data_IF_675701018385
#
_entry.id   IF_675701018385
#
_cell.length_a   1.000
_cell.length_b   1.000
_cell.length_c   1.000
_cell.angle_alpha   90.00
_cell.angle_beta   90.00
_cell.angle_gamma   90.00
#
_symmetry.space_group_name_H-M   'P 1'
#
loop_
_entity.id
_entity.type
_entity.pdbx_description
1 polymer ?
#
# COMPACT_ATOMS: atom_id res chain seq x y z
N UNK A 1 18.11 -10.07 -12.81
CA UNK A 1 17.88 -8.94 -13.98
C UNK A 1 16.95 -8.92 -15.06
N UNK A 2 17.07 -9.78 -15.44
CA UNK A 2 16.39 -10.01 -16.48
C UNK A 2 14.69 -9.69 -16.18
N UNK A 3 13.88 -10.59 -15.28
CA UNK A 3 12.71 -10.43 -14.72
C UNK A 3 12.81 -9.10 -14.32
N UNK A 4 12.93 -8.55 -13.26
CA UNK A 4 13.02 -7.16 -12.23
C UNK A 4 13.14 -5.99 -13.32
N UNK A 5 14.21 -6.06 -14.69
CA UNK A 5 14.47 -5.20 -15.82
C UNK A 5 13.56 -5.03 -16.67
N UNK A 6 14.06 -5.87 -17.60
CA UNK A 6 13.80 -6.11 -19.08
C UNK A 6 12.15 -6.13 -19.56
N UNK A 7 11.89 -7.91 -18.61
CA UNK A 7 10.63 -8.40 -18.74
C UNK A 7 9.30 -7.39 -17.97
N UNK A 8 9.59 -7.03 -16.94
CA UNK A 8 8.87 -6.05 -16.61
C UNK A 8 8.58 -4.40 -17.44
N UNK A 9 9.91 -4.25 -17.45
CA UNK A 9 9.32 -2.87 -18.59
C UNK A 9 8.01 -3.28 -19.90
N UNK A 10 8.28 -4.36 -20.41
CA UNK A 10 8.07 -5.03 -21.72
C UNK A 10 6.32 -5.58 -21.57
N UNK A 11 6.19 -6.07 -20.12
CA UNK A 11 4.96 -6.04 -19.77
C UNK A 11 4.23 -5.21 -19.27
N UNK A 12 4.50 -4.45 -18.85
CA UNK A 12 4.16 -2.76 -18.46
C UNK A 12 3.40 -2.32 -19.15
N UNK A 13 4.36 -1.77 -20.29
CA UNK A 13 3.86 -1.07 -21.54
C UNK A 13 2.56 -1.94 -22.09
N UNK A 14 2.88 -3.37 -22.21
CA UNK A 14 1.53 -3.88 -22.70
C UNK A 14 0.50 -3.86 -21.81
N UNK A 15 0.65 -4.12 -20.68
CA UNK A 15 -0.49 -4.38 -19.38
C UNK A 15 -1.08 -2.51 -19.34
N UNK A 16 -0.71 -1.63 -19.63
CA UNK A 16 -1.01 -0.26 -19.68
C UNK A 16 -1.46 0.17 -20.61
N UNK A 17 -1.43 -0.43 -22.14
CA UNK A 17 -2.04 -0.34 -23.33
C UNK A 17 -3.67 -0.62 -22.83
N UNK A 18 -2.83 -1.88 -22.88
CA UNK A 18 -4.25 -3.37 -22.26
C UNK A 18 -5.31 -2.03 -21.38
N UNK A 19 -4.97 -1.73 -19.98
CA UNK A 19 -5.96 -1.05 -19.27
C UNK A 19 -6.19 0.27 -19.65
N UNK A 20 -5.70 1.20 -20.36
CA UNK A 20 -5.86 2.22 -21.17
C UNK A 20 -7.18 1.78 -22.30
N UNK A 21 -6.62 0.78 -22.98
CA UNK A 21 -8.03 1.02 -23.99
C UNK A 21 -9.30 0.97 -23.67
N UNK A 22 -9.86 0.36 -22.13
CA UNK A 22 -10.82 0.37 -21.31
C UNK A 22 -11.35 1.44 -21.42
N UNK A 23 -10.68 2.82 -20.94
CA UNK A 23 -10.84 4.03 -20.59
C UNK A 23 -11.96 5.39 -21.72
N UNK A 24 -12.69 3.87 -22.49
CA UNK A 24 -13.74 5.12 -23.25
C UNK A 24 -14.56 5.27 -22.74
N UNK A 25 -14.88 7.11 -23.60
CA UNK A 25 -15.36 7.91 -22.46
C UNK A 25 -17.12 7.55 -21.94
N UNK A 26 -17.44 6.70 -22.64
CA UNK A 26 -18.87 5.95 -21.82
C UNK A 26 -18.60 4.95 -20.90
N UNK A 27 -17.76 4.68 -20.80
CA UNK A 27 -16.84 3.33 -19.80
C UNK A 27 -16.60 4.07 -18.45
N UNK A 28 -15.42 5.33 -18.79
CA UNK A 28 -15.12 6.30 -17.64
C UNK A 28 -15.86 7.54 -16.99
N UNK A 29 -16.57 8.34 -17.62
CA UNK A 29 -17.32 9.24 -17.33
C UNK A 29 -18.69 8.70 -16.92
N UNK A 30 -18.79 7.50 -16.00
CA UNK A 30 -20.17 7.33 -15.08
C UNK A 30 -20.30 8.10 -13.48
N UNK A 31 -20.87 7.99 -13.10
CA UNK A 31 -21.33 8.15 -11.70
C UNK A 31 -20.75 7.03 -10.58
N UNK A 32 -20.41 5.88 -11.06
CA UNK A 32 -19.70 5.19 -10.70
C UNK A 32 -18.23 4.97 -10.67
N UNK A 33 -17.62 5.49 -11.46
CA UNK A 33 -16.12 5.51 -11.40
C UNK A 33 -15.69 6.89 -10.32
N UNK A 34 -16.91 8.09 -10.40
CA UNK A 34 -16.72 8.77 -9.46
C UNK A 34 -16.72 8.24 -7.88
N UNK A 35 -17.98 7.75 -7.85
CA UNK A 35 -17.89 6.34 -6.56
C UNK A 35 -16.84 5.58 -6.33
N UNK A 36 -15.83 5.17 -7.50
CA UNK A 36 -14.36 4.54 -7.36
C UNK A 36 -13.50 4.92 -6.78
N UNK A 37 -12.95 6.11 -7.37
CA UNK A 37 -12.53 7.25 -6.99
C UNK A 37 -12.22 7.50 -5.52
N UNK A 38 -13.75 8.21 -5.32
CA UNK A 38 -14.15 8.56 -3.73
C UNK A 38 -13.65 7.28 -2.78
N UNK A 39 -14.36 6.28 -2.99
CA UNK A 39 -13.62 4.78 -2.12
C UNK A 39 -12.14 4.51 -1.48
N UNK A 40 -11.80 5.12 -3.15
CA UNK A 40 -9.46 4.93 -3.10
C UNK A 40 -9.68 5.58 -2.07
N UNK A 41 -9.80 6.87 -1.73
CA UNK A 41 -8.83 7.57 -0.79
C UNK A 41 -9.72 7.42 0.84
N UNK A 42 -11.02 7.13 1.14
CA UNK A 42 -11.45 6.57 2.16
C UNK A 42 -10.71 4.81 2.03
N UNK A 43 -10.46 4.20 1.46
CA UNK A 43 -9.64 2.91 1.84
C UNK A 43 -8.12 3.35 2.51
N UNK A 44 -7.36 3.67 1.34
CA UNK A 44 -6.01 4.25 2.37
C UNK A 44 -6.14 4.74 3.33
N UNK A 45 -7.35 5.50 3.98
CA UNK A 45 -7.23 6.58 4.80
C UNK A 45 -7.12 5.50 6.23
N UNK A 46 -8.42 4.50 5.63
CA UNK A 46 -9.02 3.59 6.87
C UNK A 46 -7.82 2.60 7.29
N UNK A 47 -6.86 2.16 5.82
CA UNK A 47 -5.72 1.24 5.91
C UNK A 47 -4.47 1.85 6.55
N UNK A 48 -4.36 2.77 6.52
CA UNK A 48 -3.08 3.65 7.25
C UNK A 48 -3.27 4.12 8.69
N UNK A 49 -4.83 4.05 9.15
CA UNK A 49 -5.14 4.50 10.36
C UNK A 49 -5.38 3.31 11.00
N UNK A 50 -5.59 2.09 10.62
CA UNK A 50 -5.39 0.53 11.04
C UNK A 50 -4.38 0.01 11.18
N UNK A 51 -3.35 0.37 10.14
CA UNK A 51 -2.13 0.15 10.48
C UNK A 51 -1.37 0.84 11.93
N UNK A 52 -1.64 1.63 11.75
CA UNK A 52 -1.59 2.69 13.47
C UNK A 52 -1.82 1.82 14.60
N UNK A 53 -3.59 1.57 14.75
CA UNK A 53 -4.05 1.19 15.56
C UNK A 53 -3.22 -0.26 16.05
N UNK A 54 -3.35 -0.82 14.99
CA UNK A 54 -2.88 -2.44 15.32
C UNK A 54 -0.93 -2.11 15.66
N UNK A 55 -0.26 -1.05 15.41
CA UNK A 55 0.86 -1.03 15.97
C UNK A 55 0.69 -0.48 17.48
N UNK A 56 0.31 0.18 17.29
CA UNK A 56 -0.52 0.31 19.13
C UNK A 56 -0.92 -0.40 19.99
N UNK A 57 -1.53 -1.13 19.64
CA UNK A 57 -1.95 -2.21 20.28
C UNK A 57 -1.18 -3.60 20.73
N UNK A 58 -0.18 -3.33 19.22
CA UNK A 58 0.94 -4.60 19.23
C UNK A 58 2.10 -4.20 20.44
N UNK A 59 2.02 -2.52 21.34
CA UNK A 59 2.93 -2.09 22.52
C UNK A 59 2.59 -2.61 23.48
N UNK A 60 1.00 -2.91 23.78
CA UNK A 60 0.69 -3.75 24.71
C UNK A 60 0.82 -5.14 25.06
N UNK A 61 1.46 -5.65 23.84
CA UNK A 61 1.71 -6.95 24.32
C UNK A 61 2.88 -7.35 24.19
N UNK A 62 3.84 -5.91 23.48
CA UNK A 62 5.27 -6.47 23.39
C UNK A 62 5.82 -5.58 24.34
N UNK A 63 7.30 -6.82 24.80
CA UNK A 63 7.99 -6.39 26.06
C UNK A 63 8.86 -5.20 24.89
N UNK A 64 9.41 -5.10 23.54
CA UNK A 64 9.72 -3.99 22.94
C UNK A 64 8.80 -3.42 22.13
N UNK A 65 8.62 -2.00 22.25
CA UNK A 65 7.68 -1.12 22.00
C UNK A 65 7.78 -0.71 20.46
N UNK A 66 7.33 -0.95 19.63
CA UNK A 66 6.95 -0.06 17.88
C UNK A 66 6.52 1.26 18.02
N UNK A 67 7.69 1.95 16.83
CA UNK A 67 7.18 3.07 16.77
C UNK A 67 5.81 2.44 15.66
N UNK A 68 4.84 3.76 16.21
CA UNK A 68 3.52 3.43 15.47
C UNK A 68 3.32 4.00 14.38
N UNK A 69 4.31 4.93 13.68
CA UNK A 69 4.66 5.42 12.53
C UNK A 69 4.71 4.37 11.51
N UNK A 70 5.58 3.25 11.64
CA UNK A 70 5.99 2.08 11.45
C UNK A 70 4.38 1.20 10.55
N UNK A 71 3.61 1.59 11.90
CA UNK A 71 2.32 0.89 11.44
C UNK A 71 1.92 1.49 9.97
N UNK A 72 1.75 2.94 9.92
CA UNK A 72 1.61 3.09 8.68
C UNK A 72 2.24 2.73 7.69
N UNK A 73 3.11 2.38 7.37
CA UNK A 73 3.93 2.13 6.32
C UNK A 73 3.84 0.18 5.69
N UNK A 74 2.25 -0.10 6.24
CA UNK A 74 2.07 -0.92 6.15
C UNK A 74 1.05 -0.98 4.85
N UNK A 75 1.04 0.27 4.31
CA UNK A 75 0.25 -0.13 3.23
C UNK A 75 1.00 -0.09 1.74
N UNK A 76 0.48 -0.99 1.32
CA UNK A 76 1.62 -1.77 -0.23
C UNK A 76 2.14 -1.03 -1.20
N UNK A 77 2.47 0.91 -1.38
CA UNK A 77 2.95 1.22 -1.92
C UNK A 77 4.32 1.60 -1.78
N UNK A 78 5.19 0.14 -2.67
CA UNK A 78 6.68 0.14 -2.33
C UNK A 78 6.92 0.74 -3.19
N UNK A 79 8.53 1.57 -2.61
CA UNK A 79 8.87 2.10 -1.70
C UNK A 79 8.46 2.97 -0.72
N UNK A 80 7.30 3.64 -1.35
CA UNK A 80 7.11 5.36 -1.06
C UNK A 80 6.62 5.08 0.51
N UNK A 81 5.44 4.40 1.09
CA UNK A 81 4.88 4.37 1.86
C UNK A 81 5.71 4.69 3.07
N UNK A 82 7.40 3.61 3.37
CA UNK A 82 8.42 3.36 4.39
C UNK A 82 9.33 4.60 3.59
N UNK A 83 9.15 5.52 2.55
CA UNK A 83 9.74 6.61 2.58
C UNK A 83 9.02 7.73 3.04
N UNK A 84 7.92 7.96 3.01
CA UNK A 84 6.77 8.70 3.69
C UNK A 84 6.81 8.59 5.47
N UNK A 85 6.77 7.77 5.83
CA UNK A 85 7.24 7.30 7.32
C UNK A 85 8.51 7.59 7.94
N UNK A 86 9.51 7.46 7.08
CA UNK A 86 10.78 8.00 7.29
C UNK A 86 11.02 9.44 7.37
N UNK A 87 10.33 10.73 6.30
CA UNK A 87 9.93 11.82 6.32
C UNK A 87 9.19 12.19 7.63
N UNK A 88 8.27 11.51 7.93
CA UNK A 88 7.44 12.41 9.10
C UNK A 88 8.15 11.98 10.29
N UNK A 89 8.94 10.71 10.52
CA UNK A 89 9.84 10.10 11.58
C UNK A 89 11.04 11.14 11.82
N UNK A 90 11.83 11.62 10.63
CA UNK A 90 12.50 12.94 10.55
C UNK A 90 12.43 14.06 11.05
N UNK A 91 10.76 14.26 10.33
CA UNK A 91 10.36 15.49 11.34
C UNK A 91 9.99 15.91 12.97
N UNK A 92 9.90 15.08 13.54
CA UNK A 92 9.87 14.90 14.45
C UNK A 92 11.26 14.57 15.81
N UNK A 93 12.04 13.58 14.70
CA UNK A 93 13.38 13.53 15.40
C UNK A 93 14.80 13.42 14.78
N UNK A 94 15.32 14.15 14.30
CA UNK A 94 16.39 14.18 13.08
C UNK A 94 17.13 13.02 13.08
N UNK A 95 17.36 12.31 14.25
CA UNK A 95 18.33 11.23 14.46
C UNK A 95 17.24 9.81 14.26
N UNK A 96 16.20 9.90 14.17
CA UNK A 96 15.24 8.89 13.97
C UNK A 96 14.56 7.80 12.98
N UNK A 97 15.92 7.01 11.89
CA UNK A 97 15.82 6.89 10.83
C UNK A 97 14.81 5.45 10.67
N UNK A 98 13.79 5.31 10.20
CA UNK A 98 12.79 4.59 10.05
C UNK A 98 12.86 3.88 9.25
N UNK A 99 13.44 4.21 8.08
CA UNK A 99 13.51 3.79 6.31
C UNK A 99 13.84 2.25 6.71
N UNK A 100 14.71 1.74 6.94
CA UNK A 100 15.06 0.11 7.59
C UNK A 100 14.12 -0.60 7.83
N UNK A 101 13.13 -0.32 9.29
CA UNK A 101 12.65 -1.14 9.94
C UNK A 101 10.87 -0.77 9.12
N UNK A 102 10.25 0.47 8.32
CA UNK A 102 9.34 0.46 7.53
C UNK A 102 9.00 -0.34 6.40
N UNK A 103 10.15 -0.93 5.88
CA UNK A 103 10.00 -1.72 4.76
C UNK A 103 9.36 -2.92 5.20
N UNK A 104 9.63 -3.97 6.32
CA UNK A 104 9.44 -4.87 6.80
C UNK A 104 7.63 -4.86 7.21
N UNK A 105 7.01 -3.91 7.42
CA UNK A 105 5.30 -3.73 7.35
C UNK A 105 5.06 -3.60 5.92
N UNK A 106 5.52 -3.17 4.94
CA UNK A 106 5.50 -2.46 3.64
C UNK A 106 5.59 -3.94 3.23
N UNK A 107 6.34 -4.69 3.10
CA UNK A 107 6.54 -6.17 2.35
C UNK A 107 5.51 -6.42 2.89
N UNK A 108 5.24 -6.75 4.20
CA UNK A 108 3.99 -7.61 4.32
C UNK A 108 3.02 -6.98 4.30
N UNK A 109 2.41 -5.61 3.65
CA UNK A 109 1.30 -5.14 2.99
C UNK A 109 1.12 -5.68 2.00
N UNK A 110 1.81 -5.99 0.84
CA UNK A 110 2.07 -6.40 -0.54
C UNK A 110 1.42 -7.99 -0.58
N UNK A 111 1.85 -8.34 0.58
CA UNK A 111 1.17 -9.92 0.65
C UNK A 111 0.18 -9.90 1.32
N UNK A 112 -0.29 -9.10 2.03
CA UNK A 112 -1.51 -8.95 2.80
C UNK A 112 -2.72 -8.52 1.55
N UNK A 113 -2.36 -7.90 0.69
CA UNK A 113 -3.53 -7.80 -0.65
C UNK A 113 -3.38 -8.46 -1.33
N UNK A 114 -2.21 -9.45 -1.61
CA UNK A 114 -2.80 -10.61 -2.57
C UNK A 114 -3.44 -11.49 -1.89
N UNK A 115 -3.29 -12.17 -0.52
CA UNK A 115 -4.25 -12.87 0.19
C UNK A 115 -5.49 -12.37 0.24
N UNK A 116 -5.90 -10.98 0.36
CA UNK A 116 -6.73 -10.39 0.48
C UNK A 116 -7.72 -10.66 -0.92
N UNK A 117 -7.27 -10.65 -1.87
CA UNK A 117 -7.69 -10.46 -3.21
C UNK A 117 -8.16 -12.02 -3.52
N UNK A 118 -6.83 -13.31 -2.59
CA UNK A 118 -7.17 -14.60 -2.99
C UNK A 118 -8.28 -15.26 -2.31
N UNK A 119 -9.04 -14.82 -1.28
CA UNK A 119 -9.85 -14.94 -0.13
C UNK A 119 -10.97 -14.15 -1.14
N UNK A 120 -11.24 -13.03 -1.67
CA UNK A 120 -12.02 -12.51 -2.17
C UNK A 120 -12.54 -13.35 -3.49
N UNK A 121 -11.83 -14.01 -4.53
CA UNK A 121 -11.73 -14.77 -5.30
C UNK A 121 -12.55 -16.53 -5.12
N UNK A 122 -11.97 -16.57 -3.55
CA UNK A 122 -13.27 -17.76 -3.47
C UNK A 122 -13.88 -17.50 -2.86
N UNK A 123 -14.67 -16.66 -2.46
CA UNK A 123 -15.80 -16.27 -2.08
C UNK A 123 -16.77 -16.05 -3.01
N UNK A 124 -15.86 -15.49 -3.93
CA UNK A 124 -16.89 -14.83 -5.15
C UNK A 124 -17.35 -15.88 -6.22
N UNK A 125 -15.97 -16.35 -6.24
CA UNK A 125 -16.01 -17.97 -7.06
C UNK A 125 -16.96 -19.21 -6.64
#
# INVERSE_FOLDING_TARGET
>A
EVVQNSLINIVTIFLGLAVGSKLAADQFLTPETLGILSLGIIAFSIGTASGILMAKLMNFLSANKINPLIGAAGVSAVPMAARVVNKVGLENDSQNFLLMHAMGPNVAGVIGSAVAAGVMIQLLA
#
